data_IF_952548823942
#
_entry.id   IF_952548823942
#
_cell.length_a   1.000
_cell.length_b   1.000
_cell.length_c   1.000
_cell.angle_alpha   90.00
_cell.angle_beta   90.00
_cell.angle_gamma   90.00
#
_symmetry.space_group_name_H-M   'P 1'
#
loop_
_entity.id
_entity.type
_entity.pdbx_description
1 polymer ?
#
# COMPACT_ATOMS: atom_id res chain seq x y z
N UNK A 1 28.95 -29.52 68.36
CA UNK A 1 27.82 -28.95 67.07
C UNK A 1 28.20 -27.81 66.70
N UNK A 2 28.69 -28.31 65.30
CA UNK A 2 28.87 -27.65 64.16
C UNK A 2 27.92 -27.35 63.11
N UNK A 3 27.88 -25.95 63.15
CA UNK A 3 26.99 -25.22 62.33
C UNK A 3 27.60 -25.50 61.17
N UNK A 4 27.01 -25.92 59.82
CA UNK A 4 27.07 -25.82 58.01
C UNK A 4 26.49 -24.68 57.79
N UNK A 5 26.69 -23.65 57.10
CA UNK A 5 26.12 -22.42 56.66
C UNK A 5 25.95 -22.68 55.51
N UNK A 6 25.16 -22.96 54.53
CA UNK A 6 24.93 -23.32 52.92
C UNK A 6 24.63 -21.92 52.56
N UNK A 7 25.59 -21.19 51.45
CA UNK A 7 25.71 -20.27 50.80
C UNK A 7 25.02 -20.51 49.25
N UNK A 8 23.94 -20.39 49.02
CA UNK A 8 23.33 -20.51 48.11
C UNK A 8 23.50 -19.58 46.95
N UNK A 9 24.20 -19.95 45.48
CA UNK A 9 24.63 -18.95 45.08
C UNK A 9 23.38 -18.88 43.47
N UNK A 10 22.84 -17.18 43.83
CA UNK A 10 21.90 -17.35 42.64
C UNK A 10 22.65 -16.79 41.75
N UNK A 11 22.62 -17.82 40.95
CA UNK A 11 22.91 -17.13 38.68
C UNK A 11 21.68 -16.54 38.59
N UNK A 12 22.32 -15.25 38.53
CA UNK A 12 21.09 -14.21 37.45
C UNK A 12 21.61 -14.38 35.96
N UNK A 13 20.62 -15.14 35.68
CA UNK A 13 20.72 -15.11 33.90
C UNK A 13 20.03 -14.19 33.53
N UNK A 14 21.29 -12.58 32.88
CA UNK A 14 21.02 -11.31 32.30
C UNK A 14 20.60 -12.09 31.00
N UNK A 15 19.61 -11.75 30.30
CA UNK A 15 18.92 -12.46 29.20
C UNK A 15 19.16 -10.42 28.45
N UNK A 16 20.19 -10.72 27.26
CA UNK A 16 20.76 -9.59 26.54
C UNK A 16 19.53 -9.06 25.91
N UNK A 17 18.31 -8.59 25.91
CA UNK A 17 17.93 -8.04 24.56
C UNK A 17 18.33 -7.34 23.70
N UNK A 18 18.70 -7.77 22.49
CA UNK A 18 18.95 -7.39 21.64
C UNK A 18 18.03 -6.72 21.26
N UNK A 19 18.06 -4.91 21.37
CA UNK A 19 17.47 -4.41 20.36
C UNK A 19 18.33 -4.23 18.83
N UNK A 20 17.42 -4.42 17.96
CA UNK A 20 17.37 -4.43 16.67
C UNK A 20 17.20 -3.22 16.84
N UNK A 21 18.24 -2.45 16.22
CA UNK A 21 18.36 -1.00 15.93
C UNK A 21 18.60 -0.66 14.29
N UNK A 22 17.79 -1.18 13.17
CA UNK A 22 17.59 -0.89 12.09
C UNK A 22 16.19 -0.46 11.32
N UNK A 23 15.89 0.17 10.12
CA UNK A 23 15.09 0.33 9.90
C UNK A 23 14.36 -0.89 10.02
N UNK A 24 12.97 -0.94 10.13
CA UNK A 24 11.99 -1.83 10.00
C UNK A 24 11.24 -2.07 8.74
N UNK A 25 11.91 -1.13 7.78
CA UNK A 25 11.52 -1.73 6.17
C UNK A 25 12.97 -1.04 5.55
N UNK A 26 13.00 -1.54 4.25
CA UNK A 26 14.04 -1.43 3.34
C UNK A 26 13.74 -1.40 2.13
N UNK A 27 13.70 -0.30 1.35
CA UNK A 27 13.25 0.32 -0.25
C UNK A 27 14.50 -0.51 -1.15
N UNK A 28 14.08 -1.05 -2.12
CA UNK A 28 14.98 -1.70 -3.27
C UNK A 28 14.14 -1.47 -4.35
N UNK A 29 15.14 -0.79 -5.61
CA UNK A 29 14.61 -1.23 -6.71
C UNK A 29 14.43 -2.69 -7.21
N UNK A 30 13.43 -3.16 -8.26
CA UNK A 30 13.55 -4.20 -8.82
C UNK A 30 12.83 -3.47 -9.94
N UNK A 31 13.37 -5.03 -11.17
CA UNK A 31 12.99 -4.86 -12.51
C UNK A 31 11.70 -4.73 -13.14
N UNK A 32 11.65 -4.91 -14.27
CA UNK A 32 10.53 -5.19 -14.91
C UNK A 32 9.14 -5.89 -13.94
N UNK A 33 7.84 -5.52 -14.53
CA UNK A 33 6.39 -5.68 -13.98
C UNK A 33 6.28 -7.33 -13.95
N UNK A 34 5.75 -7.92 -13.75
CA UNK A 34 5.50 -9.59 -14.05
C UNK A 34 5.19 -10.19 -15.07
N UNK A 35 5.65 -10.88 -15.63
CA UNK A 35 5.24 -11.38 -17.33
C UNK A 35 3.77 -12.20 -17.59
N UNK A 36 3.43 -12.56 -16.27
CA UNK A 36 1.95 -12.61 -15.70
C UNK A 36 0.62 -11.73 -16.14
N UNK A 37 1.40 -10.02 -16.05
CA UNK A 37 0.49 -9.34 -16.39
C UNK A 37 -0.27 -9.48 -18.14
N UNK A 38 -1.61 -8.87 -17.85
CA UNK A 38 -1.71 -8.90 -19.67
C UNK A 38 -0.78 -7.44 -19.80
N UNK A 39 -0.81 -7.19 -21.34
CA UNK A 39 0.33 -6.80 -21.98
C UNK A 39 -0.38 -5.29 -21.97
N UNK A 40 -1.82 -5.27 -22.08
CA UNK A 40 -2.41 -3.71 -22.05
C UNK A 40 -2.50 -3.17 -20.72
N UNK A 41 -2.01 -3.82 -19.94
CA UNK A 41 -1.68 -3.51 -18.25
C UNK A 41 -0.15 -3.36 -18.11
N UNK A 42 1.07 -4.11 -18.48
CA UNK A 42 2.26 -3.95 -18.54
C UNK A 42 2.95 -2.57 -18.93
N UNK A 43 2.54 -2.90 -20.61
CA UNK A 43 2.89 -2.12 -21.17
C UNK A 43 2.71 -0.81 -20.80
N UNK A 44 1.50 -0.25 -19.69
CA UNK A 44 1.45 1.22 -19.46
C UNK A 44 2.59 1.23 -17.79
N UNK A 45 2.98 0.65 -17.53
CA UNK A 45 4.23 0.47 -16.25
C UNK A 45 5.17 0.96 -16.44
N UNK A 46 5.95 1.82 -15.49
CA UNK A 46 7.43 2.21 -16.00
C UNK A 46 8.33 1.13 -15.61
N UNK A 47 9.28 0.90 -16.43
CA UNK A 47 10.56 -0.12 -16.28
C UNK A 47 10.98 -0.80 -14.99
N UNK A 48 10.89 -0.28 -13.88
CA UNK A 48 11.66 -0.61 -13.12
C UNK A 48 10.19 -0.58 -11.67
N UNK A 49 9.91 -1.26 -10.57
CA UNK A 49 9.56 -1.41 -10.03
C UNK A 49 10.30 -0.86 -8.31
N UNK A 50 9.02 -0.89 -7.39
CA UNK A 50 10.29 -0.87 -6.33
C UNK A 50 9.63 -2.40 -5.21
N UNK A 51 10.72 -2.84 -4.30
CA UNK A 51 10.56 -3.65 -3.44
C UNK A 51 11.04 -3.17 -2.33
N UNK A 52 9.63 -3.20 -1.38
CA UNK A 52 10.21 -3.52 0.15
C UNK A 52 10.39 -4.60 0.76
N UNK A 53 11.42 -4.41 1.73
CA UNK A 53 11.63 -5.37 2.57
C UNK A 53 11.42 -5.27 4.02
N UNK A 54 11.01 -6.26 4.78
CA UNK A 54 11.10 -6.26 6.55
C UNK A 54 12.44 -6.40 6.67
N UNK A 55 12.81 -5.94 7.99
CA UNK A 55 14.04 -5.85 8.87
C UNK A 55 15.00 -7.59 8.84
N UNK A 56 13.79 -8.51 8.38
CA UNK A 56 14.71 -9.62 8.23
C UNK A 56 14.77 -10.41 6.76
N UNK A 57 14.60 -9.04 5.55
CA UNK A 57 15.06 -9.46 4.76
C UNK A 57 14.33 -9.95 4.00
N UNK A 58 12.80 -10.15 4.20
CA UNK A 58 12.23 -10.89 3.40
C UNK A 58 11.23 -9.98 2.40
N UNK A 59 10.47 -10.09 1.21
CA UNK A 59 9.65 -9.36 0.41
C UNK A 59 8.41 -8.98 1.00
N UNK A 60 8.19 -7.78 1.56
CA UNK A 60 6.58 -7.02 1.80
C UNK A 60 5.68 -7.52 0.96
N UNK A 61 6.26 -6.51 0.09
CA UNK A 61 5.54 -6.16 -1.29
C UNK A 61 6.47 -6.10 -2.39
N UNK A 62 5.75 -5.88 -3.50
CA UNK A 62 6.70 -5.32 -4.56
C UNK A 62 5.39 -4.42 -5.41
N UNK A 63 5.60 -3.42 -5.85
CA UNK A 63 4.47 -2.33 -6.75
C UNK A 63 5.95 -1.60 -7.49
N UNK A 64 4.81 -1.80 -8.85
CA UNK A 64 5.25 -0.71 -10.12
C UNK A 64 4.19 0.14 -10.67
N UNK A 65 4.34 1.27 -10.41
CA UNK A 65 3.75 2.50 -10.94
C UNK A 65 3.59 2.73 -12.10
N UNK A 66 2.36 3.34 -12.76
CA UNK A 66 2.35 3.69 -14.13
C UNK A 66 3.32 4.91 -14.55
N UNK A 67 3.93 4.76 -15.55
CA UNK A 67 5.07 5.53 -16.27
C UNK A 67 4.52 6.90 -16.26
N UNK A 68 3.04 7.24 -16.86
CA UNK A 68 2.66 8.71 -16.85
C UNK A 68 1.16 8.42 -16.15
N UNK A 69 1.39 9.85 -15.53
CA UNK A 69 -0.39 9.77 -15.16
C UNK A 69 -1.64 9.94 -15.65
N UNK A 70 -2.20 9.45 -15.44
CA UNK A 70 -3.55 9.62 -16.80
C UNK A 70 -4.24 10.73 -16.58
N UNK A 71 -4.33 11.91 -17.38
CA UNK A 71 -4.70 13.16 -17.13
C UNK A 71 -6.61 13.36 -17.99
N UNK A 72 -6.91 13.82 -16.89
CA UNK A 72 -8.40 14.43 -17.74
C UNK A 72 -8.87 15.92 -17.46
N UNK A 73 -10.27 16.33 -17.28
CA UNK A 73 -10.53 17.60 -16.78
C UNK A 73 -10.35 17.56 -15.03
N UNK A 74 -10.24 18.56 -14.48
CA UNK A 74 -10.12 18.89 -12.99
C UNK A 74 -11.59 18.53 -12.94
N UNK A 75 -11.70 17.55 -11.94
CA UNK A 75 -12.87 17.47 -11.14
C UNK A 75 -13.37 18.61 -10.09
N UNK A 76 -14.52 18.56 -10.05
CA UNK A 76 -14.71 19.66 -9.05
C UNK A 76 -15.33 19.25 -7.74
N UNK A 77 -15.02 17.80 -7.66
CA UNK A 77 -15.24 17.19 -6.15
C UNK A 77 -14.60 17.87 -4.75
N UNK A 78 -15.12 17.74 -3.80
CA UNK A 78 -14.93 18.52 -2.29
C UNK A 78 -14.12 17.18 -1.70
N UNK A 79 -12.82 17.76 -1.22
CA UNK A 79 -12.14 16.90 -0.33
C UNK A 79 -10.97 15.74 -1.23
N UNK A 80 -10.91 16.40 -2.80
CA UNK A 80 -9.75 15.84 -3.50
C UNK A 80 -8.78 16.02 -3.91
N UNK A 81 -7.68 15.30 -3.28
CA UNK A 81 -6.41 15.85 -3.35
C UNK A 81 -5.92 15.58 -4.93
N UNK A 82 -6.05 14.47 -6.01
CA UNK A 82 -5.79 14.30 -7.20
C UNK A 82 -6.85 14.60 -7.96
N UNK A 83 -7.45 15.57 -8.29
CA UNK A 83 -8.38 16.21 -8.94
C UNK A 83 -8.11 15.82 -10.55
N UNK A 84 -6.71 15.62 -11.00
CA UNK A 84 -6.98 15.60 -12.74
C UNK A 84 -6.87 14.13 -13.06
N UNK A 85 -7.46 13.40 -12.09
CA UNK A 85 -7.08 11.58 -12.47
C UNK A 85 -8.65 11.21 -12.72
N UNK A 86 -9.00 10.75 -13.66
CA UNK A 86 -10.17 10.12 -14.44
C UNK A 86 -10.24 9.08 -13.42
N UNK A 87 -11.66 8.76 -12.68
CA UNK A 87 -12.13 8.03 -12.10
C UNK A 87 -12.03 6.39 -12.97
N UNK A 88 -11.50 5.40 -12.13
CA UNK A 88 -11.05 3.69 -12.85
C UNK A 88 -9.90 3.77 -13.32
N UNK A 89 -9.08 4.87 -13.54
CA UNK A 89 -7.88 4.71 -14.03
C UNK A 89 -6.66 3.94 -13.28
N UNK A 90 -5.85 2.60 -14.07
CA UNK A 90 -5.03 1.76 -13.44
C UNK A 90 -3.40 2.74 -13.44
N UNK A 91 -3.55 2.90 -12.01
CA UNK A 91 -2.33 3.85 -11.37
C UNK A 91 -1.33 2.87 -10.89
N UNK A 92 -1.15 1.44 -10.50
CA UNK A 92 -0.25 1.02 -10.28
C UNK A 92 -0.83 -0.71 -10.09
N UNK A 93 0.49 -1.55 -10.13
CA UNK A 93 0.45 -2.68 -10.04
C UNK A 93 1.26 -3.26 -8.91
N UNK A 94 0.36 -4.10 -7.78
CA UNK A 94 1.01 -4.08 -6.37
C UNK A 94 1.13 -6.05 -6.14
N UNK A 95 1.86 -6.20 -6.18
CA UNK A 95 2.30 -7.72 -5.52
C UNK A 95 2.80 -8.06 -4.11
N UNK A 96 1.83 -9.05 -3.28
CA UNK A 96 1.91 -9.60 -2.14
C UNK A 96 2.28 -10.58 -2.15
N UNK A 97 3.52 -11.05 -1.84
CA UNK A 97 3.81 -12.76 -1.66
C UNK A 97 3.29 -13.68 -0.64
N UNK A 98 2.93 -12.51 0.55
CA UNK A 98 2.53 -13.16 1.66
C UNK A 98 0.73 -12.62 1.94
N UNK A 99 0.52 -13.06 2.58
CA UNK A 99 -1.26 -12.16 3.48
C UNK A 99 -1.01 -11.00 3.59
N UNK A 100 -2.04 -10.00 3.15
CA UNK A 100 -1.51 -8.80 3.53
C UNK A 100 -3.20 -8.49 4.09
N UNK A 101 -3.39 -6.95 4.97
CA UNK A 101 -4.31 -6.13 5.40
C UNK A 101 -4.21 -4.95 4.84
N UNK A 102 -5.14 -4.23 4.33
CA UNK A 102 -5.13 -2.79 4.03
C UNK A 102 -5.48 -1.85 5.74
N UNK A 103 -5.25 -0.70 5.82
CA UNK A 103 -5.24 0.32 7.12
C UNK A 103 -6.98 -0.56 8.07
N UNK A 104 -7.52 -0.66 7.38
CA UNK A 104 -8.73 -0.97 8.01
C UNK A 104 -9.19 -2.57 8.84
N UNK A 105 -7.33 -3.21 8.87
CA UNK A 105 -7.50 -4.69 9.05
C UNK A 105 -8.19 -5.57 8.17
N UNK A 106 -8.51 -4.77 6.51
CA UNK A 106 -9.49 -6.08 5.81
C UNK A 106 -8.25 -6.62 4.94
N UNK A 107 -8.42 -8.17 5.22
CA UNK A 107 -7.45 -9.75 4.81
C UNK A 107 -7.29 -9.13 2.68
N UNK A 108 -6.24 -9.46 2.67
CA UNK A 108 -5.68 -9.39 1.17
C UNK A 108 -5.34 -10.58 0.65
N UNK A 109 -5.63 -11.65 0.25
CA UNK A 109 -4.74 -12.92 -0.19
C UNK A 109 -3.32 -12.36 -1.05
N UNK A 110 -2.48 -13.76 -0.70
CA UNK A 110 -1.14 -13.36 -1.66
C UNK A 110 -2.00 -13.09 -2.99
N UNK A 111 -0.73 -12.07 -4.04
CA UNK A 111 -1.40 -12.37 -5.71
C UNK A 111 -0.55 -11.05 -6.10
N UNK A 112 -0.85 -10.89 -7.01
CA UNK A 112 -1.00 -9.98 -8.33
C UNK A 112 -2.03 -8.81 -7.87
N UNK A 113 -1.99 -7.66 -8.06
CA UNK A 113 -3.15 -6.67 -7.98
C UNK A 113 -2.90 -5.75 -8.60
N UNK A 114 -3.91 -5.11 -9.84
CA UNK A 114 -4.04 -3.54 -9.87
C UNK A 114 -4.14 -2.32 -8.76
N UNK A 115 -4.37 -1.67 -9.32
CA UNK A 115 -4.82 -0.67 -8.17
C UNK A 115 -5.14 0.76 -9.13
N UNK A 116 -6.21 0.76 -8.94
CA UNK A 116 -7.02 1.91 -9.79
C UNK A 116 -7.38 2.93 -9.19
N UNK A 117 -7.45 4.46 -9.16
CA UNK A 117 -7.70 5.88 -8.65
C UNK A 117 -9.70 5.71 -8.59
N UNK A 118 -9.90 5.95 -7.41
CA UNK A 118 -11.16 5.99 -7.12
C UNK A 118 -11.39 7.33 -5.73
N UNK A 119 -12.67 7.68 -5.87
CA UNK A 119 -13.32 8.56 -4.59
C UNK A 119 -14.25 7.69 -3.41
N UNK A 120 -13.95 7.68 -2.38
CA UNK A 120 -14.93 7.34 -1.28
C UNK A 120 -16.39 7.86 -1.63
N UNK A 121 -17.68 7.41 -2.19
CA UNK A 121 -18.74 8.15 -2.28
C UNK A 121 -19.19 9.34 -0.87
N UNK A 122 -19.85 10.29 -1.26
CA UNK A 122 -19.89 11.67 -0.44
C UNK A 122 -21.39 11.05 0.56
N UNK A 123 -21.59 9.70 0.74
CA UNK A 123 -22.84 8.87 1.31
C UNK A 123 -22.93 9.33 3.02
N UNK A 124 -21.35 9.50 3.13
CA UNK A 124 -21.16 9.22 4.64
C UNK A 124 -20.68 8.12 5.18
N UNK A 125 -21.12 7.43 4.22
CA UNK A 125 -19.95 6.07 4.55
C UNK A 125 -18.29 6.66 3.89
N UNK A 126 -17.74 5.41 5.39
CA UNK A 126 -15.70 5.75 5.12
C UNK A 126 -15.72 7.52 5.42
N UNK A 127 -16.31 8.17 6.44
CA UNK A 127 -16.15 9.36 6.60
C UNK A 127 -15.40 9.15 7.76
N UNK A 128 -14.21 9.78 7.54
CA UNK A 128 -13.22 10.02 8.75
C UNK A 128 -11.76 8.90 8.79
N UNK A 129 -12.06 7.84 7.50
CA UNK A 129 -11.07 6.91 7.54
C UNK A 129 -9.64 7.75 6.89
N UNK A 130 -9.78 8.59 6.32
CA UNK A 130 -8.33 9.58 5.55
C UNK A 130 -9.33 11.09 5.46
N UNK A 131 -8.84 12.11 5.80
CA UNK A 131 -8.90 13.45 5.32
C UNK A 131 -9.39 13.82 3.91
N UNK A 132 -8.94 13.02 2.91
CA UNK A 132 -9.33 13.08 1.65
C UNK A 132 -10.10 11.89 1.32
N UNK A 133 -10.73 12.20 -0.09
CA UNK A 133 -11.56 11.07 -0.69
C UNK A 133 -10.61 10.20 -1.51
N UNK A 134 -9.68 10.63 -1.93
CA UNK A 134 -8.60 9.44 -2.84
C UNK A 134 -7.82 8.55 -2.16
N UNK A 135 -8.85 7.69 -3.21
CA UNK A 135 -8.03 6.04 -2.94
C UNK A 135 -7.69 5.26 -3.70
N UNK A 136 -7.18 4.24 -3.73
CA UNK A 136 -6.96 3.14 -5.28
C UNK A 136 -7.59 1.75 -4.18
N UNK A 137 -8.26 1.41 -5.28
CA UNK A 137 -9.05 -0.29 -5.44
C UNK A 137 -8.04 -1.16 -5.89
N UNK A 138 -7.92 -2.22 -5.25
CA UNK A 138 -7.34 -3.41 -5.93
C UNK A 138 -8.48 -4.42 -6.52
N UNK A 139 -7.72 -4.83 -7.50
CA UNK A 139 -8.15 -5.92 -8.02
C UNK A 139 -7.50 -7.09 -8.48
N UNK A 140 -7.65 -8.21 -8.44
CA UNK A 140 -6.99 -8.98 -8.90
C UNK A 140 -6.53 -9.19 -10.41
N UNK A 141 -5.15 -9.15 -10.73
CA UNK A 141 -4.57 -9.03 -12.17
C UNK A 141 -5.11 -10.06 -13.22
N UNK A 142 -5.19 -10.84 -12.84
CA UNK A 142 -6.23 -11.60 -13.95
C UNK A 142 -7.36 -11.50 -14.02
N UNK A 143 -8.23 -10.62 -13.20
CA UNK A 143 -9.72 -10.48 -13.40
C UNK A 143 -9.85 -8.55 -14.30
N UNK A 144 -8.73 -8.02 -14.21
CA UNK A 144 -8.84 -6.68 -14.40
C UNK A 144 -7.45 -6.52 -15.31
N UNK A 145 -7.52 -6.58 -16.28
CA UNK A 145 -7.08 -7.45 -17.70
C UNK A 145 -7.02 -6.34 -18.68
N UNK A 146 -7.64 -5.09 -18.53
CA UNK A 146 -7.74 -3.59 -19.39
C UNK A 146 -6.94 -2.86 -18.84
N UNK A 147 -5.95 -2.48 -18.92
CA UNK A 147 -5.15 -1.42 -17.64
C UNK A 147 -5.79 0.48 -18.90
N UNK A 148 -6.34 0.48 -19.51
CA UNK A 148 -7.09 1.35 -20.41
C UNK A 148 -8.51 1.86 -20.30
N UNK A 149 -9.01 0.80 -19.80
CA UNK A 149 -10.41 1.00 -19.27
C UNK A 149 -10.41 1.43 -18.37
N UNK A 150 -11.36 1.91 -18.33
CA UNK A 150 -12.16 3.04 -16.60
C UNK A 150 -13.50 2.51 -15.91
N UNK A 151 -13.42 1.67 -15.46
CA UNK A 151 -14.88 1.01 -14.86
C UNK A 151 -15.20 2.13 -13.61
N UNK A 152 -16.74 2.21 -13.80
CA UNK A 152 -17.37 2.85 -12.93
C UNK A 152 -17.03 2.63 -11.31
N UNK A 153 -17.20 2.78 -10.05
CA UNK A 153 -16.94 2.58 -9.09
C UNK A 153 -17.94 0.58 -9.14
N UNK A 154 -19.12 0.70 -9.28
CA UNK A 154 -19.60 -0.34 -8.49
C UNK A 154 -18.82 -2.02 -9.35
N UNK A 155 -18.34 -1.63 -10.43
CA UNK A 155 -17.34 -2.74 -11.74
C UNK A 155 -16.32 -2.49 -10.80
N UNK A 156 -15.28 -1.64 -10.14
CA UNK A 156 -14.45 -1.58 -9.20
C UNK A 156 -14.30 -2.43 -8.09
N UNK A 157 -15.86 -2.11 -7.10
CA UNK A 157 -15.84 -3.05 -5.97
C UNK A 157 -16.20 -3.91 -6.28
N UNK A 158 -17.28 -4.29 -7.20
CA UNK A 158 -17.22 -6.11 -7.62
C UNK A 158 -16.30 -6.54 -7.67
N UNK A 159 -15.26 -6.22 -8.90
CA UNK A 159 -13.57 -6.55 -9.02
C UNK A 159 -12.83 -6.60 -7.59
N UNK A 160 -12.67 -5.81 -6.86
CA UNK A 160 -11.94 -5.90 -5.56
C UNK A 160 -12.64 -6.75 -4.71
N UNK A 161 -14.03 -7.13 -4.24
CA UNK A 161 -14.11 -8.08 -3.66
C UNK A 161 -13.70 -9.37 -4.10
N UNK A 162 -13.12 -9.52 -5.52
CA UNK A 162 -12.34 -10.81 -5.63
C UNK A 162 -10.90 -11.15 -4.44
N UNK A 163 -10.36 -9.96 -4.32
CA UNK A 163 -8.74 -9.61 -4.10
C UNK A 163 -9.41 -10.04 -2.39
N UNK A 164 -9.95 -9.72 -1.82
CA UNK A 164 -10.44 -9.64 -0.49
C UNK A 164 -11.16 -11.58 -0.18
N UNK A 165 -11.97 -11.22 -0.71
CA UNK A 165 -12.81 -12.34 -0.41
C UNK A 165 -14.26 -12.51 0.81
N UNK A 166 -14.15 -10.93 0.94
CA UNK A 166 -15.17 -10.66 1.68
C UNK A 166 -16.54 -9.94 1.16
N UNK A 167 -17.03 -9.02 2.01
CA UNK A 167 -17.96 -7.96 1.55
C UNK A 167 -17.62 -6.39 1.29
N UNK A 168 -16.15 -6.58 1.86
CA UNK A 168 -15.25 -5.24 1.36
C UNK A 168 -14.39 -5.26 0.39
N UNK A 169 -14.33 -4.29 0.14
CA UNK A 169 -13.38 -4.59 -1.48
C UNK A 169 -11.49 -4.19 -0.50
N UNK A 170 -10.88 -3.95 -1.39
CA UNK A 170 -9.56 -3.70 -0.90
C UNK A 170 -9.17 -2.27 -0.87
N UNK A 171 -9.09 -1.98 -0.10
CA UNK A 171 -8.63 -0.14 -0.70
C UNK A 171 -7.00 0.56 -0.47
N UNK A 172 -6.60 1.45 -0.55
CA UNK A 172 -5.69 2.22 0.41
C UNK A 172 -5.83 3.56 0.11
N UNK A 173 -5.40 4.27 0.76
CA UNK A 173 -5.67 5.70 0.97
C UNK A 173 -4.11 6.50 0.62
N UNK A 174 -4.66 7.49 -0.33
CA UNK A 174 -3.71 7.92 -1.29
C UNK A 174 -3.99 9.49 -1.45
N UNK A 175 -3.32 10.36 -1.56
CA UNK A 175 -3.42 11.86 -1.66
C UNK A 175 -1.99 12.40 -2.31
N UNK A 176 -2.28 13.75 -2.68
CA UNK A 176 -0.85 14.27 -3.50
C UNK A 176 -0.58 15.43 -2.30
N UNK A 177 0.41 14.75 -1.92
CA UNK A 177 1.74 15.65 -0.96
C UNK A 177 1.97 17.02 -1.54
N UNK A 178 1.72 17.76 -0.89
CA UNK A 178 2.52 19.21 -0.72
C UNK A 178 3.60 19.50 -1.06
N UNK A 179 4.12 20.16 -2.05
CA UNK A 179 5.87 19.97 -2.67
C UNK A 179 6.65 20.29 -1.82
N UNK A 180 6.71 20.88 -0.69
CA UNK A 180 7.09 21.17 0.31
C UNK A 180 7.65 19.55 1.47
N UNK A 181 6.51 18.98 1.12
CA UNK A 181 6.27 17.62 1.83
C UNK A 181 6.93 16.33 1.21
N UNK A 182 7.33 16.54 -0.22
CA UNK A 182 7.46 15.71 -1.22
C UNK A 182 8.95 14.70 -0.95
N UNK A 183 8.52 13.74 -0.13
CA UNK A 183 10.16 12.58 0.14
C UNK A 183 9.46 11.16 -0.50
N UNK A 184 10.54 11.47 -1.57
CA UNK A 184 10.27 9.73 -2.43
C UNK A 184 10.91 8.67 -1.20
N UNK A 185 10.42 7.42 -1.51
CA UNK A 185 10.44 6.21 -0.62
C UNK A 185 9.38 5.78 -0.12
N UNK A 186 9.84 4.62 1.32
CA UNK A 186 8.95 4.20 2.05
C UNK A 186 9.52 4.61 3.28
N UNK A 187 8.41 5.43 4.32
CA UNK A 187 8.95 6.27 5.33
C UNK A 187 7.61 5.86 6.71
N UNK A 188 8.02 6.42 8.03
CA UNK A 188 6.76 5.77 9.00
C UNK A 188 6.51 7.32 8.85
N UNK A 189 4.95 7.43 8.96
CA UNK A 189 4.41 8.75 9.25
C UNK A 189 3.47 8.12 10.34
N UNK A 190 3.10 9.52 11.38
CA UNK A 190 2.74 9.01 12.71
C UNK A 190 3.37 7.89 13.37
N UNK A 191 2.18 7.10 14.35
CA UNK A 191 2.53 6.41 14.76
C UNK A 191 2.91 4.88 14.56
N UNK A 192 1.80 4.58 13.45
CA UNK A 192 1.52 3.18 12.85
C UNK A 192 1.35 3.23 11.22
N UNK A 193 1.90 4.38 10.68
CA UNK A 193 1.46 4.43 9.35
C UNK A 193 2.89 4.19 8.22
N UNK A 194 2.92 3.38 7.09
CA UNK A 194 4.03 3.32 6.55
C UNK A 194 3.12 3.39 5.36
N UNK A 195 4.23 4.53 4.89
CA UNK A 195 3.90 5.39 3.38
C UNK A 195 5.08 5.22 2.00
N UNK A 196 4.49 4.90 1.55
CA UNK A 196 5.29 4.62 0.32
C UNK A 196 4.87 5.94 -0.82
N UNK A 197 5.73 7.29 -1.05
CA UNK A 197 5.63 8.32 -1.71
C UNK A 197 6.60 8.22 -3.09
N UNK A 198 5.95 8.38 -4.28
CA UNK A 198 6.86 8.25 -5.46
C UNK A 198 5.97 9.14 -6.47
N UNK A 199 6.60 9.65 -8.03
CA UNK A 199 5.99 9.73 -8.63
C UNK A 199 5.34 8.99 -9.57
N UNK A 200 4.36 9.07 -10.10
CA UNK A 200 4.02 8.48 -11.01
C UNK A 200 3.93 9.89 -12.36
N UNK A 201 4.83 9.84 -13.62
CA UNK A 201 4.98 10.54 -14.23
C UNK A 201 5.97 11.79 -13.59
N UNK A 202 4.76 12.93 -13.85
CA UNK A 202 5.18 13.96 -13.01
C UNK A 202 4.05 14.52 -11.59
N UNK A 203 3.22 13.41 -11.53
CA UNK A 203 2.36 13.38 -10.35
C UNK A 203 2.21 12.68 -8.96
N UNK A 204 2.92 13.42 -7.95
CA UNK A 204 3.00 13.48 -6.92
C UNK A 204 2.33 12.14 -6.14
N UNK A 205 2.79 10.81 -5.48
CA UNK A 205 1.65 10.54 -4.75
C UNK A 205 2.03 10.15 -3.62
N UNK A 206 1.71 10.29 -2.61
CA UNK A 206 1.66 9.14 -1.25
C UNK A 206 0.64 8.20 -1.31
N UNK A 207 0.79 7.11 -0.15
CA UNK A 207 -0.31 5.86 -0.29
C UNK A 207 0.15 4.97 1.02
N UNK A 208 -0.92 5.30 1.99
CA UNK A 208 -0.48 4.34 3.14
C UNK A 208 -0.58 2.56 2.61
N UNK A 209 0.64 2.07 3.14
CA UNK A 209 0.61 0.76 2.22
C UNK A 209 0.31 -0.29 4.01
N UNK A 210 0.98 0.50 4.63
CA UNK A 210 0.64 -0.17 6.27
C UNK A 210 0.50 0.63 6.89
N UNK A 211 -0.52 0.63 7.76
CA UNK A 211 -1.28 0.86 9.00
C UNK A 211 -2.10 0.46 9.80
N UNK A 212 -3.06 0.73 10.63
CA UNK A 212 -3.79 1.06 11.55
C UNK A 212 -4.72 2.06 11.62
N UNK A 213 -6.55 1.87 11.08
CA UNK A 213 -7.37 2.64 10.99
C UNK A 213 -7.45 2.75 12.61
N UNK A 214 -7.51 4.44 13.29
CA UNK A 214 -7.69 4.26 14.43
C UNK A 214 -9.55 3.64 14.68
N UNK A 215 -10.14 2.99 15.60
CA UNK A 215 -11.19 2.57 15.63
C UNK A 215 -11.96 3.87 17.05
#
# INVERSE_FOLDING_TARGET
MKKFCLLTLALATAYAQVTISGPQYRLEKVGAAPAELAASVSGLLAKEGHRVLTAAGKPAFEIWLRAEAPKGPPSGEEAVSINTVPQGSLMAVIRFPEKWADRRGQSIKPGLYTMRYSLFPVTGDHQGVAPQRDFFLLSPANVDTDGRSTPNFADLVAMSLKATGTPHPGVFSIWKPEAAEFKAGFHKEGDHDWVFTEKIGDLPVSMILIGAADH
#
